data_IF_744819113344
#
_entry.id   IF_744819113344
#
_cell.length_a   1.000
_cell.length_b   1.000
_cell.length_c   1.000
_cell.angle_alpha   90.00
_cell.angle_beta   90.00
_cell.angle_gamma   90.00
#
_symmetry.space_group_name_H-M   'P 1'
#
loop_
_entity.id
_entity.type
_entity.pdbx_description
1 polymer ?
#
# COMPACT_ATOMS: atom_id res chain seq x y z
N UNK A 1 23.99 -10.18 22.58
CA UNK A 1 24.67 -10.45 21.43
C UNK A 1 25.06 -8.93 20.52
N UNK A 2 23.20 -8.34 20.39
CA UNK A 2 24.05 -6.76 19.78
C UNK A 2 24.38 -5.73 20.47
N UNK A 3 24.06 -6.00 21.64
CA UNK A 3 25.08 -5.42 22.83
C UNK A 3 26.63 -5.41 22.41
N UNK A 4 26.92 -6.54 22.58
CA UNK A 4 28.55 -7.00 22.28
C UNK A 4 28.95 -6.47 21.21
N UNK A 5 27.84 -6.51 20.06
CA UNK A 5 28.74 -6.31 18.53
C UNK A 5 29.03 -4.69 18.99
N UNK A 6 27.80 -4.27 18.74
CA UNK A 6 27.70 -2.47 19.45
C UNK A 6 28.93 -2.04 19.97
N UNK A 7 29.22 -2.84 20.93
CA UNK A 7 30.20 -2.31 22.04
C UNK A 7 31.68 -2.30 21.56
N UNK A 8 31.99 -3.62 21.01
CA UNK A 8 33.29 -4.08 20.52
C UNK A 8 33.42 -3.49 18.44
N UNK A 9 32.42 -3.67 17.96
CA UNK A 9 32.64 -3.25 16.19
C UNK A 9 32.04 -1.75 16.07
N UNK A 10 31.14 -1.29 16.86
CA UNK A 10 29.98 -0.08 16.95
C UNK A 10 28.97 -0.55 15.88
N UNK A 11 28.14 0.54 16.24
CA UNK A 11 26.34 0.81 15.88
C UNK A 11 26.06 -0.14 14.40
N UNK A 12 27.23 0.39 13.37
CA UNK A 12 27.22 0.13 12.52
C UNK A 12 27.02 -1.09 11.87
N UNK A 13 27.88 -1.95 12.85
CA UNK A 13 27.65 -3.13 12.50
C UNK A 13 26.36 -4.18 13.24
N UNK A 14 26.02 -3.86 14.22
CA UNK A 14 24.62 -3.45 15.48
C UNK A 14 23.18 -4.05 14.41
N UNK A 15 23.34 -2.36 13.49
CA UNK A 15 22.28 -1.73 12.85
C UNK A 15 22.64 -2.06 11.14
N UNK A 16 22.66 -3.04 10.91
CA UNK A 16 23.21 -3.41 9.24
C UNK A 16 22.11 -2.82 8.76
N UNK A 17 22.62 -1.90 7.86
CA UNK A 17 21.77 -1.30 6.51
C UNK A 17 21.15 -2.26 5.35
N UNK A 18 19.80 -2.47 5.65
CA UNK A 18 18.87 -3.00 4.75
C UNK A 18 19.47 -2.45 3.17
N UNK A 19 20.17 -3.23 2.59
CA UNK A 19 20.20 -2.55 1.01
C UNK A 19 18.73 -2.61 0.27
N UNK A 20 19.01 -1.51 -0.38
CA UNK A 20 17.80 -1.13 -1.45
C UNK A 20 17.66 -1.42 -2.58
N UNK A 21 16.42 -1.27 -3.41
CA UNK A 21 16.71 -1.50 -5.05
C UNK A 21 17.32 -0.61 -5.39
N UNK A 22 17.48 0.73 -5.46
CA UNK A 22 18.37 1.52 -5.49
C UNK A 22 19.59 1.16 -5.56
N UNK A 23 20.37 1.26 -4.22
CA UNK A 23 21.95 0.35 -4.05
C UNK A 23 21.93 -0.36 -5.14
N UNK A 24 21.13 -1.42 -5.28
CA UNK A 24 21.85 -2.22 -6.16
C UNK A 24 21.57 -1.76 -7.80
N UNK A 25 20.41 -0.78 -8.32
CA UNK A 25 20.56 -0.46 -9.25
C UNK A 25 22.38 0.65 -9.53
N UNK A 26 22.25 1.24 -8.79
CA UNK A 26 23.84 1.84 -8.82
C UNK A 26 24.52 0.82 -9.01
N UNK A 27 24.62 -0.10 -8.39
CA UNK A 27 26.26 -1.03 -8.28
C UNK A 27 26.16 -1.78 -9.59
N UNK A 28 24.68 -1.62 -10.22
CA UNK A 28 24.46 -2.66 -11.59
C UNK A 28 25.00 -2.00 -12.43
N UNK A 29 25.44 -3.01 -13.61
CA UNK A 29 25.98 -3.11 -14.95
C UNK A 29 25.28 -3.44 -16.04
N UNK A 30 24.88 -2.96 -17.32
CA UNK A 30 24.56 -3.88 -18.27
C UNK A 30 25.12 -5.50 -18.32
N UNK A 31 26.21 -5.87 -17.58
CA UNK A 31 26.72 -7.12 -17.45
C UNK A 31 26.59 -7.61 -16.62
N UNK A 32 25.65 -6.86 -14.85
CA UNK A 32 25.60 -7.67 -13.79
C UNK A 32 24.01 -8.16 -13.70
N UNK A 33 24.27 -9.31 -13.68
CA UNK A 33 22.62 -9.55 -13.35
C UNK A 33 22.23 -9.34 -11.69
N UNK A 34 20.97 -8.78 -11.08
CA UNK A 34 20.54 -8.51 -10.25
C UNK A 34 19.45 -9.31 -9.72
N UNK A 35 20.19 -10.46 -8.99
CA UNK A 35 19.11 -11.26 -7.61
C UNK A 35 18.35 -10.88 -6.89
N UNK A 36 16.93 -10.53 -7.20
CA UNK A 36 16.48 -10.40 -6.01
C UNK A 36 15.54 -12.19 -5.37
N UNK A 37 16.41 -11.97 -3.90
CA UNK A 37 15.68 -13.14 -3.04
C UNK A 37 14.57 -12.93 -2.59
N UNK A 38 13.49 -13.24 -3.25
CA UNK A 38 11.85 -12.80 -2.21
C UNK A 38 11.96 -13.91 -0.92
N UNK A 39 11.67 -13.44 0.00
CA UNK A 39 10.42 -14.15 1.16
C UNK A 39 9.55 -13.55 1.43
N UNK A 40 8.48 -15.20 1.62
CA UNK A 40 7.20 -14.60 1.74
C UNK A 40 6.83 -14.61 0.31
N UNK A 41 5.42 -13.31 0.21
CA UNK A 41 4.58 -13.22 -1.45
C UNK A 41 5.16 -11.64 -1.58
N UNK A 42 6.05 -11.14 -0.73
CA UNK A 42 6.91 -9.52 -1.61
C UNK A 42 6.59 -10.32 -3.00
N UNK A 43 5.83 -8.27 -3.75
CA UNK A 43 6.31 -8.37 -5.34
C UNK A 43 7.14 -7.57 -5.32
N UNK A 44 8.70 -7.66 -5.83
CA UNK A 44 8.87 -6.01 -5.95
C UNK A 44 8.84 -5.47 -7.15
N UNK A 45 7.61 -5.69 -8.45
CA UNK A 45 7.18 -5.36 -9.49
C UNK A 45 6.98 -3.76 -9.59
N UNK A 46 6.06 -3.26 -9.09
CA UNK A 46 5.61 -2.06 -8.68
C UNK A 46 7.17 -0.90 -8.25
N UNK A 47 7.28 -1.78 -7.56
CA UNK A 47 8.56 -0.38 -7.18
C UNK A 47 9.62 -0.21 -7.80
N UNK A 48 9.95 -1.70 -8.90
CA UNK A 48 11.44 -1.56 -9.92
C UNK A 48 11.03 -0.87 -11.18
N UNK A 49 9.59 -0.91 -11.38
CA UNK A 49 8.58 -0.68 -12.69
C UNK A 49 8.94 1.21 -12.45
N UNK A 50 8.45 1.67 -11.33
CA UNK A 50 8.94 2.90 -10.74
C UNK A 50 10.51 3.51 -10.55
N UNK A 51 11.36 2.85 -10.30
CA UNK A 51 12.62 2.98 -10.29
C UNK A 51 13.45 2.79 -11.82
N UNK A 52 12.56 2.20 -12.76
CA UNK A 52 13.31 1.59 -14.25
C UNK A 52 12.89 3.15 -14.72
N UNK A 53 11.64 3.92 -14.26
CA UNK A 53 10.88 5.17 -15.09
C UNK A 53 11.93 6.14 -14.67
N UNK A 54 11.93 6.14 -12.70
CA UNK A 54 13.00 7.74 -12.68
C UNK A 54 14.48 7.18 -13.31
N UNK A 55 15.22 6.15 -13.62
CA UNK A 55 16.46 5.93 -13.95
C UNK A 55 16.57 6.27 -15.48
N UNK A 56 15.27 6.27 -16.31
CA UNK A 56 15.62 6.80 -17.37
C UNK A 56 15.32 7.89 -17.88
N UNK A 57 14.57 8.64 -16.37
CA UNK A 57 14.45 10.03 -16.86
C UNK A 57 13.53 10.56 -17.80
N UNK A 58 11.97 9.85 -17.46
CA UNK A 58 10.79 9.79 -18.35
C UNK A 58 10.13 10.67 -17.70
N UNK A 59 10.11 12.18 -17.58
CA UNK A 59 9.75 13.29 -16.78
C UNK A 59 9.86 13.95 -17.74
N UNK A 60 8.84 14.07 -19.27
CA UNK A 60 9.24 14.94 -19.98
C UNK A 60 9.31 14.06 -21.88
N UNK A 61 8.37 14.23 -22.70
CA UNK A 61 8.03 14.14 -24.16
C UNK A 61 8.39 12.92 -24.94
N UNK A 62 9.36 12.20 -24.24
CA UNK A 62 9.48 10.47 -24.59
C UNK A 62 9.06 9.59 -23.79
N UNK A 63 7.35 10.16 -23.35
CA UNK A 63 6.91 8.91 -22.36
C UNK A 63 6.39 7.72 -23.18
N UNK A 64 6.56 7.97 -24.90
CA UNK A 64 6.30 6.38 -25.58
C UNK A 64 7.32 5.00 -25.22
N UNK A 65 8.40 5.57 -24.51
CA UNK A 65 9.28 4.31 -25.16
C UNK A 65 9.31 3.45 -24.18
N UNK A 66 8.82 2.11 -24.19
CA UNK A 66 8.47 0.87 -23.13
C UNK A 66 10.15 0.93 -22.37
N UNK A 67 10.13 1.37 -20.83
CA UNK A 67 11.87 1.55 -20.54
C UNK A 67 11.65 0.19 -19.40
N UNK A 68 10.29 -0.51 -19.10
CA UNK A 68 10.50 -2.10 -18.13
C UNK A 68 9.60 -2.45 -19.06
N UNK A 69 10.40 -3.88 -19.13
CA UNK A 69 9.53 -5.05 -19.61
C UNK A 69 9.46 -5.98 -18.52
N UNK A 70 8.26 -7.16 -18.45
CA UNK A 70 8.22 -7.84 -17.30
C UNK A 70 7.48 -9.21 -17.98
N UNK A 71 8.33 -10.88 -17.86
CA UNK A 71 8.06 -11.87 -18.07
C UNK A 71 7.97 -12.73 -16.84
N UNK A 72 7.02 -13.35 -16.79
CA UNK A 72 7.08 -14.56 -16.06
C UNK A 72 7.19 -15.81 -16.23
N UNK A 73 8.63 -16.54 -15.64
CA UNK A 73 8.88 -17.51 -16.39
C UNK A 73 8.30 -18.87 -16.19
N UNK A 74 8.21 -19.61 -17.10
CA UNK A 74 7.53 -21.30 -17.01
C UNK A 74 8.32 -21.90 -18.01
N UNK A 75 8.32 -23.13 -17.81
CA UNK A 75 9.02 -24.35 -18.56
C UNK A 75 9.08 -23.73 -20.14
N UNK A 76 7.87 -23.80 -20.55
CA UNK A 76 7.50 -23.09 -22.42
C UNK A 76 7.76 -21.91 -22.67
N UNK A 77 8.19 -21.32 -21.45
CA UNK A 77 8.43 -19.82 -21.92
C UNK A 77 9.73 -18.91 -22.38
N UNK A 78 10.88 -20.24 -22.27
CA UNK A 78 12.38 -20.01 -22.63
C UNK A 78 12.23 -19.39 -24.14
N UNK A 79 11.78 -19.83 -25.22
CA UNK A 79 12.13 -19.03 -26.13
C UNK A 79 11.54 -17.34 -26.13
N UNK A 80 10.34 -17.09 -25.79
CA UNK A 80 9.91 -15.96 -25.38
C UNK A 80 10.82 -15.07 -24.39
N UNK A 81 11.54 -15.75 -23.45
CA UNK A 81 13.00 -15.24 -22.62
C UNK A 81 13.95 -14.87 -23.75
N UNK A 82 13.74 -15.64 -24.54
CA UNK A 82 15.06 -15.06 -25.25
C UNK A 82 15.34 -14.00 -26.38
N UNK A 83 13.82 -14.20 -26.96
CA UNK A 83 13.28 -12.78 -27.70
C UNK A 83 13.47 -11.41 -27.26
N UNK A 84 12.81 -11.66 -25.79
CA UNK A 84 12.74 -9.93 -25.16
C UNK A 84 13.86 -10.04 -24.63
N UNK A 85 14.59 -10.58 -24.42
CA UNK A 85 16.02 -10.63 -23.77
C UNK A 85 16.74 -9.49 -25.01
N UNK A 86 16.89 -10.37 -25.79
CA UNK A 86 17.44 -9.33 -27.13
C UNK A 86 16.60 -7.96 -28.02
N UNK A 87 15.94 -7.60 -27.46
CA UNK A 87 14.39 -6.48 -27.85
C UNK A 87 14.88 -5.73 -26.55
N UNK A 88 14.65 -6.42 -25.22
CA UNK A 88 15.54 -5.02 -24.33
C UNK A 88 16.73 -4.82 -24.24
N UNK A 89 17.98 -5.22 -24.78
CA UNK A 89 18.99 -5.00 -25.13
C UNK A 89 19.47 -4.10 -26.25
N UNK A 90 18.24 -4.12 -26.89
CA UNK A 90 17.96 -3.40 -28.17
C UNK A 90 17.64 -2.00 -27.91
N UNK A 91 16.47 -1.97 -27.40
CA UNK A 91 15.52 -0.64 -26.51
C UNK A 91 16.58 -0.43 -25.66
N UNK A 92 17.70 -0.73 -25.37
CA UNK A 92 18.07 0.02 -23.96
C UNK A 92 16.96 -0.01 -22.69
N UNK A 93 16.30 -1.33 -22.48
CA UNK A 93 15.17 -1.23 -21.40
C UNK A 93 15.17 -2.23 -20.47
N UNK A 94 14.87 -2.20 -19.47
CA UNK A 94 14.93 -3.11 -18.21
C UNK A 94 14.10 -4.20 -18.08
N UNK A 95 14.45 -5.80 -18.53
CA UNK A 95 13.98 -7.18 -18.12
C UNK A 95 13.66 -7.15 -16.95
N UNK A 96 12.67 -7.29 -16.38
CA UNK A 96 12.42 -8.22 -14.71
C UNK A 96 12.10 -9.41 -15.36
N UNK A 97 12.29 -10.95 -15.08
CA UNK A 97 12.02 -11.71 -15.09
C UNK A 97 11.23 -12.15 -13.63
N UNK A 98 9.99 -12.57 -13.54
CA UNK A 98 9.04 -13.10 -12.35
C UNK A 98 9.56 -14.72 -11.83
N UNK A 99 9.60 -14.88 -10.79
CA UNK A 99 9.55 -16.42 -10.24
C UNK A 99 10.34 -17.29 -10.80
N UNK A 100 11.63 -17.00 -11.25
CA UNK A 100 12.49 -17.79 -11.54
C UNK A 100 12.52 -19.12 -11.02
N UNK A 101 12.20 -19.44 -9.95
CA UNK A 101 12.07 -20.83 -9.03
C UNK A 101 10.84 -21.50 -9.71
N UNK A 102 9.85 -21.44 -10.56
CA UNK A 102 9.09 -22.31 -11.03
C UNK A 102 9.21 -22.94 -12.41
N UNK A 103 10.89 -22.36 -12.86
CA UNK A 103 11.48 -23.37 -14.33
C UNK A 103 13.21 -23.34 -13.65
N UNK A 104 13.36 -24.95 -13.39
CA UNK A 104 14.15 -25.06 -13.13
C UNK A 104 15.37 -25.03 -14.17
N UNK A 105 14.92 -25.53 -15.81
CA UNK A 105 15.44 -25.51 -16.89
C UNK A 105 15.96 -24.32 -16.97
N UNK A 106 15.06 -23.09 -16.72
CA UNK A 106 15.31 -21.31 -17.13
C UNK A 106 16.42 -20.96 -15.99
N UNK A 107 16.84 -22.04 -14.65
CA UNK A 107 17.79 -21.17 -13.75
C UNK A 107 19.43 -22.27 -14.29
N UNK A 108 19.23 -23.50 -14.65
CA UNK A 108 20.13 -24.07 -15.21
C UNK A 108 20.78 -23.14 -16.34
N UNK A 109 20.40 -22.84 -17.28
CA UNK A 109 20.57 -21.76 -18.49
C UNK A 109 21.21 -20.63 -17.88
N UNK A 110 21.20 -19.87 -16.50
CA UNK A 110 21.41 -18.42 -16.52
C UNK A 110 23.08 -18.59 -16.15
N UNK A 111 23.91 -19.27 -16.74
CA UNK A 111 25.53 -19.06 -17.02
C UNK A 111 25.58 -18.81 -18.65
N UNK A 112 24.41 -19.86 -19.53
CA UNK A 112 24.47 -19.29 -20.33
C UNK A 112 24.49 -17.63 -20.92
N UNK A 113 23.33 -17.27 -20.10
CA UNK A 113 22.49 -15.79 -19.98
C UNK A 113 23.70 -15.01 -19.57
N UNK A 114 24.24 -15.06 -18.62
CA UNK A 114 25.62 -14.16 -17.53
C UNK A 114 26.51 -14.26 -18.82
N UNK A 115 27.08 -15.31 -19.31
CA UNK A 115 27.70 -15.24 -20.66
C UNK A 115 27.80 -14.63 -21.93
N UNK A 116 26.21 -14.47 -22.29
CA UNK A 116 25.59 -13.76 -23.66
C UNK A 116 25.52 -12.07 -23.15
N UNK A 117 25.08 -11.92 -21.53
CA UNK A 117 25.08 -10.27 -21.71
C UNK A 117 27.13 -9.72 -21.23
N UNK A 118 27.54 -10.56 -20.79
CA UNK A 118 29.03 -9.89 -21.33
C UNK A 118 29.73 -9.80 -22.33
N UNK A 119 28.60 -10.15 -23.61
CA UNK A 119 28.98 -9.22 -24.95
C UNK A 119 28.90 -7.92 -25.21
N UNK A 120 27.39 -7.53 -24.38
CA UNK A 120 26.62 -6.33 -24.55
C UNK A 120 27.70 -5.08 -24.44
N UNK A 121 27.68 -4.17 -24.78
CA UNK A 121 28.08 -2.87 -24.19
C UNK A 121 28.04 -2.72 -23.65
N UNK A 122 29.35 -2.38 -22.33
CA UNK A 122 29.69 -1.55 -21.42
C UNK A 122 28.51 -0.19 -20.79
N UNK A 123 28.60 0.32 -21.94
CA UNK A 123 27.84 1.94 -21.42
C UNK A 123 26.30 1.92 -21.78
N UNK A 124 25.73 0.66 -22.19
CA UNK A 124 24.21 0.24 -22.43
C UNK A 124 23.85 0.63 -20.51
N UNK A 125 22.48 0.82 -21.01
CA UNK A 125 21.41 1.20 -19.61
C UNK A 125 20.73 0.36 -19.29
N UNK A 126 20.42 -1.06 -20.45
CA UNK A 126 19.91 -2.18 -20.17
C UNK A 126 19.91 -2.57 -18.57
N UNK A 127 19.63 -3.65 -18.16
CA UNK A 127 19.65 -3.97 -17.09
C UNK A 127 18.19 -5.52 -16.84
N UNK A 128 19.09 -6.39 -16.41
CA UNK A 128 18.23 -7.83 -15.85
C UNK A 128 18.34 -7.78 -14.82
N UNK A 129 16.93 -8.10 -14.13
CA UNK A 129 16.20 -8.66 -12.76
C UNK A 129 15.90 -9.40 -12.91
N UNK A 130 16.18 -10.52 -12.31
CA UNK A 130 15.17 -11.69 -11.83
C UNK A 130 14.60 -12.04 -10.27
N UNK A 131 13.50 -12.24 -9.93
CA UNK A 131 13.02 -12.35 -8.93
C UNK A 131 12.99 -14.16 -8.67
N UNK A 132 13.70 -14.76 -7.33
CA UNK A 132 13.30 -16.01 -7.37
C UNK A 132 13.04 -16.44 -5.85
N UNK A 133 12.37 -17.76 -5.41
CA UNK A 133 12.82 -18.07 -3.98
C UNK A 133 13.97 -18.97 -4.24
N UNK A 134 14.23 -19.22 -3.02
CA UNK A 134 15.62 -20.26 -2.74
C UNK A 134 15.31 -21.40 -3.21
N UNK A 135 16.53 -21.76 -4.04
CA UNK A 135 16.15 -23.16 -4.98
C UNK A 135 17.33 -23.98 -5.68
N UNK A 136 17.60 -24.99 -5.28
CA UNK A 136 18.65 -25.42 -5.82
C UNK A 136 19.46 -26.02 -6.79
N UNK A 137 18.99 -25.59 -7.83
CA UNK A 137 19.05 -25.64 -9.12
C UNK A 137 19.91 -24.05 -9.17
N UNK A 138 19.48 -23.26 -8.39
CA UNK A 138 20.63 -21.87 -8.92
C UNK A 138 21.74 -21.95 -9.09
N UNK A 139 22.98 -22.04 -10.10
CA UNK A 139 24.20 -22.21 -10.34
C UNK A 139 24.72 -21.31 -9.05
N UNK A 140 26.08 -21.88 -8.80
CA UNK A 140 27.07 -21.33 -7.91
C UNK A 140 27.82 -19.77 -8.30
N UNK A 141 28.04 -20.42 -9.70
CA UNK A 141 28.76 -19.36 -10.79
C UNK A 141 28.64 -17.91 -10.84
N UNK A 142 26.74 -18.37 -10.90
CA UNK A 142 25.84 -16.98 -11.27
C UNK A 142 25.60 -16.30 -9.65
N UNK A 143 25.44 -16.96 -8.63
CA UNK A 143 25.45 -16.63 -7.12
C UNK A 143 26.90 -15.99 -7.27
N UNK A 144 27.89 -16.25 -7.09
CA UNK A 144 29.41 -15.65 -7.28
C UNK A 144 29.05 -14.57 -8.06
N UNK A 145 28.33 -14.54 -9.07
CA UNK A 145 28.95 -12.79 -9.95
C UNK A 145 27.86 -12.47 -10.41
N UNK A 146 26.87 -12.50 -9.13
CA UNK A 146 25.42 -11.29 -9.14
C UNK A 146 25.47 -10.56 -7.88
N UNK A 147 24.67 -9.52 -8.28
CA UNK A 147 23.81 -8.66 -7.32
C UNK A 147 23.11 -9.36 -6.48
N UNK A 148 23.20 -9.79 -5.25
CA UNK A 148 22.15 -10.46 -4.75
C UNK A 148 21.33 -9.32 -3.41
N UNK A 149 19.96 -9.37 -3.90
CA UNK A 149 19.65 -9.05 -2.74
C UNK A 149 18.21 -9.85 -2.29
N UNK A 150 18.64 -9.86 -0.87
CA UNK A 150 17.37 -10.31 -0.16
C UNK A 150 16.04 -9.41 -0.10
N UNK A 151 14.88 -9.74 -0.61
CA UNK A 151 13.67 -8.96 -1.06
C UNK A 151 12.67 -8.61 0.41
N UNK A 152 12.73 -8.75 1.56
CA UNK A 152 11.50 -8.91 2.25
C UNK A 152 10.75 -8.01 2.31
N UNK A 153 9.39 -8.21 2.72
CA UNK A 153 8.83 -7.04 3.61
C UNK A 153 9.29 -6.33 4.46
N UNK A 154 8.99 -5.35 5.22
CA UNK A 154 9.56 -4.06 5.64
C UNK A 154 8.64 -4.78 7.14
N UNK A 155 9.83 -5.53 7.94
CA UNK A 155 9.34 -5.85 9.75
C UNK A 155 8.82 -4.24 10.70
N UNK A 156 7.74 -4.43 11.47
CA UNK A 156 7.64 -3.38 12.39
C UNK A 156 6.39 -2.78 12.00
N UNK A 157 4.97 -2.57 12.59
CA UNK A 157 4.19 -1.88 12.40
C UNK A 157 4.13 -0.47 11.47
N UNK A 158 4.89 0.21 12.15
CA UNK A 158 6.04 1.76 11.66
C UNK A 158 5.63 1.72 10.46
N UNK A 159 6.48 0.15 9.50
CA UNK A 159 6.79 0.30 8.47
C UNK A 159 5.95 -0.11 7.98
N UNK A 160 4.92 -1.21 7.80
CA UNK A 160 3.80 -1.41 7.44
C UNK A 160 3.00 -0.09 6.57
N UNK A 161 2.66 0.41 8.16
CA UNK A 161 1.88 1.96 7.64
C UNK A 161 2.53 2.68 6.69
N UNK A 162 3.62 3.09 6.57
CA UNK A 162 4.47 3.60 6.24
C UNK A 162 4.68 3.11 4.16
N UNK A 163 4.16 2.00 4.27
CA UNK A 163 4.16 1.33 3.28
C UNK A 163 2.65 1.57 2.44
N UNK A 164 1.89 1.42 3.46
CA UNK A 164 0.15 1.66 2.83
C UNK A 164 0.20 2.78 2.66
N UNK A 165 0.33 3.76 3.58
CA UNK A 165 0.34 5.18 2.97
C UNK A 165 1.15 6.07 1.98
N UNK A 166 2.65 5.12 1.67
CA UNK A 166 3.03 5.32 0.15
C UNK A 166 2.31 4.82 -1.29
N UNK A 167 1.70 3.67 -0.75
CA UNK A 167 0.63 2.90 -1.92
C UNK A 167 -0.58 3.75 -2.51
N UNK A 168 -1.00 4.52 -1.17
CA UNK A 168 -2.31 5.15 -1.57
C UNK A 168 -1.90 6.69 -2.17
N UNK A 169 -1.06 7.06 -1.87
CA UNK A 169 0.14 8.32 -2.70
C UNK A 169 -0.92 9.73 -2.39
N UNK A 170 0.02 10.97 -2.64
CA UNK A 170 -0.76 11.98 -2.46
C UNK A 170 -1.50 12.26 -2.89
N UNK A 171 -1.61 12.10 -4.30
CA UNK A 171 -3.17 12.02 -5.09
C UNK A 171 -4.36 12.32 -4.72
N UNK A 172 -4.18 10.57 -4.27
CA UNK A 172 -5.45 9.42 -4.08
C UNK A 172 -6.12 9.98 -2.49
N UNK A 173 -4.83 10.35 -1.59
CA UNK A 173 -5.24 11.10 -0.50
C UNK A 173 -5.77 12.43 -0.26
N UNK A 174 -5.33 13.11 -1.17
CA UNK A 174 -6.07 14.88 -2.09
C UNK A 174 -7.32 14.75 -2.02
N UNK A 175 -7.48 13.42 -3.16
CA UNK A 175 -8.90 13.59 -3.54
C UNK A 175 -9.89 13.19 -2.29
N UNK A 176 -9.41 12.02 -1.90
CA UNK A 176 -10.28 11.56 -0.92
C UNK A 176 -11.14 12.84 0.61
N UNK A 177 -9.83 13.08 0.37
CA UNK A 177 -10.24 14.40 1.61
C UNK A 177 -10.86 15.71 1.44
N UNK A 178 -10.82 15.65 -0.60
CA UNK A 178 -11.57 16.69 -0.58
C UNK A 178 -13.02 16.34 -1.06
N UNK A 179 -13.18 15.27 -1.54
CA UNK A 179 -14.49 14.84 -1.69
C UNK A 179 -15.21 14.70 0.33
N UNK A 180 -14.57 14.93 0.91
CA UNK A 180 -15.29 15.01 2.62
C UNK A 180 -15.44 16.14 3.05
N UNK A 181 -14.60 17.15 2.31
CA UNK A 181 -15.00 18.56 2.30
C UNK A 181 -15.96 19.27 1.58
N UNK A 182 -16.34 18.32 0.43
CA UNK A 182 -17.45 18.80 -0.32
C UNK A 182 -18.72 18.04 -0.10
N UNK A 183 -18.73 17.42 1.03
CA UNK A 183 -20.21 16.51 1.88
C UNK A 183 -20.77 18.14 2.15
N UNK A 184 -21.70 18.31 1.78
CA UNK A 184 -22.74 19.59 1.64
C UNK A 184 -23.34 19.97 2.66
N UNK A 185 -22.95 19.13 4.07
CA UNK A 185 -23.40 18.84 5.54
C UNK A 185 -22.83 19.50 6.22
N UNK A 186 -23.62 20.77 7.73
CA UNK A 186 -22.86 21.40 8.13
C UNK A 186 -21.56 21.12 8.89
N UNK A 187 -21.37 19.96 8.64
CA UNK A 187 -19.91 18.91 9.37
C UNK A 187 -18.65 18.80 8.53
N UNK A 188 -19.05 19.58 7.80
CA UNK A 188 -17.76 18.63 6.63
C UNK A 188 -15.94 18.61 7.73
N UNK A 189 -15.79 19.90 8.33
CA UNK A 189 -14.35 19.35 9.30
C UNK A 189 -14.30 18.16 9.93
N UNK A 190 -15.89 17.81 10.59
CA UNK A 190 -16.16 16.57 11.23
C UNK A 190 -15.55 15.33 10.49
N UNK A 191 -16.36 15.14 9.05
CA UNK A 191 -16.09 13.92 8.78
C UNK A 191 -14.68 14.22 7.90
N UNK A 192 -13.74 14.50 7.41
CA UNK A 192 -12.79 15.07 6.90
C UNK A 192 -11.33 14.31 8.55
N UNK A 193 -11.98 15.14 9.72
CA UNK A 193 -11.50 14.64 10.86
C UNK A 193 -12.08 13.11 10.99
N UNK A 194 -13.00 12.45 10.63
CA UNK A 194 -12.97 11.08 11.01
C UNK A 194 -12.84 10.02 9.95
N UNK A 195 -12.68 10.69 8.79
CA UNK A 195 -11.83 9.54 7.78
C UNK A 195 -9.98 9.50 7.98
N UNK A 196 -9.48 10.38 8.48
CA UNK A 196 -7.59 10.37 9.07
C UNK A 196 -8.18 9.69 9.86
N UNK A 197 -8.91 9.83 10.88
CA UNK A 197 -8.55 8.62 11.88
C UNK A 197 -8.87 7.32 11.71
N UNK A 198 -9.83 7.26 10.43
CA UNK A 198 -9.85 6.13 10.53
C UNK A 198 -9.26 5.20 9.59
N UNK A 199 -8.50 6.09 9.01
CA UNK A 199 -7.44 5.79 7.94
C UNK A 199 -6.44 5.19 8.40
N UNK A 200 -6.08 6.00 9.61
CA UNK A 200 -4.86 5.63 10.48
C UNK A 200 -4.94 3.96 11.22
N UNK A 201 -6.43 4.20 11.98
CA UNK A 201 -6.53 2.99 12.52
C UNK A 201 -7.11 2.10 11.94
N UNK A 202 -7.22 1.83 10.20
CA UNK A 202 -6.82 0.76 9.45
C UNK A 202 -6.23 0.61 9.39
N UNK A 203 -5.06 1.46 8.68
CA UNK A 203 -3.49 0.94 8.47
C UNK A 203 -2.58 0.28 9.79
N UNK A 204 -3.14 1.13 10.90
CA UNK A 204 -2.63 0.09 12.31
C UNK A 204 -2.88 -1.49 12.38
N UNK A 205 -4.15 -1.30 12.05
CA UNK A 205 -4.81 -2.69 12.08
C UNK A 205 -4.16 -3.65 10.96
N UNK A 206 -4.06 -3.30 10.16
CA UNK A 206 -3.56 -3.98 8.78
C UNK A 206 -2.32 -4.07 9.27
N UNK A 207 -1.48 -3.32 9.20
CA UNK A 207 -0.12 -3.28 10.05
C UNK A 207 0.14 -4.27 10.94
N UNK A 208 -0.50 -4.81 12.38
CA UNK A 208 -0.88 -5.46 13.62
C UNK A 208 -1.26 -6.75 12.84
N UNK A 209 -2.09 -6.99 11.71
CA UNK A 209 -2.59 -8.02 11.68
C UNK A 209 -1.06 -8.89 10.56
N UNK A 210 -0.59 -8.15 9.68
CA UNK A 210 0.59 -8.32 9.07
C UNK A 210 2.29 -8.99 10.39
N UNK A 211 2.20 -8.09 11.04
CA UNK A 211 2.89 -8.56 11.96
C UNK A 211 2.72 -10.30 13.00
N UNK A 212 1.33 -10.03 13.00
CA UNK A 212 0.92 -11.01 13.88
C UNK A 212 0.94 -12.31 13.45
N UNK A 213 1.55 -12.39 11.91
CA UNK A 213 2.07 -13.46 11.46
C UNK A 213 3.24 -14.17 11.66
N UNK A 214 3.73 -13.18 12.40
CA UNK A 214 5.21 -14.05 12.87
C UNK A 214 5.38 -14.41 14.30
N UNK A 215 4.08 -15.11 14.60
CA UNK A 215 3.64 -14.98 15.86
C UNK A 215 3.46 -16.47 15.39
N UNK A 216 3.44 -17.32 14.29
CA UNK A 216 2.97 -18.51 13.30
C UNK A 216 1.50 -18.99 14.33
N UNK A 217 1.87 -20.27 15.06
CA UNK A 217 0.91 -20.80 16.20
C UNK A 217 0.20 -20.01 17.04
N UNK A 218 0.89 -19.40 17.99
CA UNK A 218 0.02 -18.12 18.59
C UNK A 218 -0.57 -17.41 18.08
N UNK A 219 -0.29 -16.48 17.04
CA UNK A 219 -0.99 -15.49 16.24
C UNK A 219 -1.83 -16.07 15.36
N UNK A 220 -1.80 -16.96 14.68
CA UNK A 220 -3.19 -17.74 14.30
C UNK A 220 -3.43 -19.42 14.46
N UNK A 221 -4.94 -19.26 14.28
CA UNK A 221 -4.92 -21.60 14.00
C UNK A 221 -4.18 -21.84 12.93
N UNK A 222 -4.51 -20.84 11.83
CA UNK A 222 -4.19 -21.34 10.70
C UNK A 222 -3.71 -19.87 9.89
N UNK A 223 -2.23 -19.65 9.59
CA UNK A 223 -1.88 -18.30 9.26
C UNK A 223 -2.45 -18.09 7.49
N UNK A 224 -3.12 -16.95 8.05
CA UNK A 224 -3.80 -16.16 7.10
C UNK A 224 -2.62 -14.70 6.69
N UNK A 225 -2.63 -14.86 4.90
CA UNK A 225 -2.15 -13.40 4.21
C UNK A 225 -2.98 -12.48 3.89
N UNK A 226 -2.58 -11.57 4.31
CA UNK A 226 -3.57 -10.24 4.44
C UNK A 226 -2.23 -9.70 3.32
N UNK A 227 -3.01 -8.80 2.06
CA UNK A 227 -2.19 -8.23 1.16
C UNK A 227 -2.53 -6.44 1.06
N UNK A 228 -1.75 -5.85 0.87
CA UNK A 228 -2.04 -4.51 0.51
C UNK A 228 -3.30 -3.94 -0.42
N UNK A 229 -4.00 -5.13 -1.15
CA UNK A 229 -5.13 -5.21 -1.79
C UNK A 229 -6.24 -5.17 -0.92
N UNK A 230 -6.49 -6.05 0.23
CA UNK A 230 -7.26 -5.90 1.65
C UNK A 230 -7.66 -4.76 2.19
N UNK A 231 -6.36 -3.79 2.37
CA UNK A 231 -6.71 -2.43 2.94
C UNK A 231 -7.25 -1.13 1.89
N UNK A 232 -6.29 -1.55 0.56
CA UNK A 232 -6.75 -0.58 -0.42
C UNK A 232 -8.54 -0.47 -0.52
N UNK A 233 -9.34 -1.80 -0.74
CA UNK A 233 -10.50 -2.13 -0.72
C UNK A 233 -10.96 -1.47 0.28
N UNK A 234 -10.77 -2.26 1.80
CA UNK A 234 -11.34 -1.79 2.91
C UNK A 234 -11.27 0.37 2.99
N UNK A 235 -9.74 0.81 2.90
CA UNK A 235 -9.71 2.52 2.25
C UNK A 235 -10.96 2.90 1.58
N UNK A 236 -11.51 1.89 0.38
CA UNK A 236 -11.92 2.65 -0.78
C UNK A 236 -13.57 2.38 -0.24
N UNK A 237 -14.21 1.67 0.92
CA UNK A 237 -15.14 1.73 1.32
C UNK A 237 -15.64 2.13 2.47
N UNK A 238 -14.40 2.56 3.32
CA UNK A 238 -14.59 3.44 4.44
C UNK A 238 -14.66 4.94 3.66
N UNK A 239 -13.73 5.44 2.58
CA UNK A 239 -14.51 6.58 1.98
C UNK A 239 -15.66 6.47 0.95
N UNK A 240 -16.12 5.47 0.71
CA UNK A 240 -17.60 5.90 0.38
C UNK A 240 -18.59 5.51 1.13
N UNK A 241 -18.57 4.93 2.21
CA UNK A 241 -19.17 5.18 3.19
C UNK A 241 -19.69 6.69 3.95
N UNK A 242 -18.23 6.97 4.13
CA UNK A 242 -18.59 8.69 4.75
C UNK A 242 -19.07 9.49 3.92
N UNK A 243 -18.72 9.08 2.11
CA UNK A 243 -19.31 9.81 1.72
C UNK A 243 -20.67 10.17 1.15
N UNK A 244 -21.19 8.79 0.79
CA UNK A 244 -22.36 8.62 0.35
C UNK A 244 -23.35 7.82 1.64
N UNK A 245 -23.52 7.81 2.68
CA UNK A 245 -24.25 7.49 3.85
C UNK A 245 -24.67 8.79 4.94
N UNK A 246 -23.18 9.09 5.12
CA UNK A 246 -23.24 10.95 5.60
C UNK A 246 -24.69 11.43 5.21
N UNK A 247 -24.26 11.55 3.99
CA UNK A 247 -25.84 12.63 3.38
C UNK A 247 -27.10 11.83 3.36
N UNK A 248 -27.50 10.81 4.47
CA UNK A 248 -28.84 10.76 4.74
C UNK A 248 -29.45 11.18 5.78
N UNK A 249 -29.32 12.10 6.16
CA UNK A 249 -30.53 13.01 6.81
C UNK A 249 -31.91 12.41 7.44
N UNK A 250 -32.15 11.81 7.56
CA UNK A 250 -33.52 11.56 7.60
C UNK A 250 -34.26 12.62 7.58
N UNK A 251 -35.58 12.90 7.10
CA UNK A 251 -36.29 14.63 7.45
C UNK A 251 -36.93 13.86 8.61
N UNK A 252 -36.61 14.65 9.94
CA UNK A 252 -37.36 14.63 11.55
C UNK A 252 -39.07 14.29 10.82
N UNK A 253 -40.02 13.42 11.31
CA UNK A 253 -41.70 13.67 10.59
C UNK A 253 -42.23 14.63 11.68
N UNK A 254 -41.20 15.71 12.97
CA UNK A 254 -41.82 16.16 13.39
C UNK A 254 -41.86 17.64 13.28
N UNK A 255 -41.42 18.24 11.90
CA UNK A 255 -41.42 19.71 11.92
C UNK A 255 -42.75 19.78 10.19
N UNK A 256 -43.53 18.63 10.21
CA UNK A 256 -44.52 18.83 9.18
C UNK A 256 -45.97 18.79 10.09
N UNK A 257 -45.78 18.77 11.40
CA UNK A 257 -47.03 18.44 11.95
C UNK A 257 -47.56 20.09 12.40
N UNK A 258 -46.99 21.36 12.41
CA UNK A 258 -47.46 22.57 13.19
C UNK A 258 -47.68 23.55 11.76
N UNK A 259 -48.62 23.25 10.98
CA UNK A 259 -48.99 24.54 9.93
C UNK A 259 -50.61 24.00 9.96
N UNK A 260 -51.52 23.86 11.46
CA UNK A 260 -52.97 23.78 11.25
C UNK A 260 -53.08 25.43 11.93
N UNK A 261 -53.80 26.31 11.25
CA UNK A 261 -53.87 27.33 11.21
C UNK A 261 -54.90 27.84 12.64
N UNK A 262 -54.67 28.96 13.38
CA UNK A 262 -55.33 29.15 14.65
C UNK A 262 -55.63 30.90 14.16
N UNK A 263 -56.95 31.02 14.04
CA UNK A 263 -57.60 32.64 14.03
C UNK A 263 -57.54 33.31 15.65
N UNK A 264 -57.37 34.76 15.47
CA UNK A 264 -57.09 35.47 16.37
C UNK A 264 -58.53 35.67 16.73
N UNK A 265 -58.32 35.77 18.64
CA UNK A 265 -59.16 36.50 19.02
C UNK A 265 -58.60 37.32 20.19
N UNK A 266 -58.80 38.26 21.10
CA UNK A 266 -58.48 39.47 21.58
C UNK A 266 -58.37 39.58 23.00
N UNK A 267 -56.99 39.11 24.13
CA UNK A 267 -56.91 40.38 25.20
C UNK A 267 -58.42 40.09 26.31
N UNK A 268 -57.60 40.27 27.58
CA UNK A 268 -56.61 41.28 27.95
C UNK A 268 -56.36 40.90 29.58
N UNK A 269 -54.84 40.89 30.14
CA UNK A 269 -53.97 41.14 31.27
C UNK A 269 -54.27 40.41 32.47
N UNK A 270 -52.84 39.94 33.09
CA UNK A 270 -52.34 40.02 34.80
C UNK A 270 -50.85 40.02 34.39
N UNK A 271 -50.27 40.74 34.82
CA UNK A 271 -48.96 40.87 34.85
C UNK A 271 -48.66 40.06 36.32
N UNK A 272 -47.40 38.90 36.69
CA UNK A 272 -46.94 39.03 37.58
C UNK A 272 -45.40 38.48 37.14
N UNK A 273 -44.43 38.90 37.88
CA UNK A 273 -42.86 38.48 37.90
C UNK A 273 -42.63 37.62 38.46
N UNK A 274 -42.36 36.17 38.08
CA UNK A 274 -40.89 35.24 38.54
C UNK A 274 -40.20 35.42 38.27
N UNK A 275 -38.95 36.14 38.32
CA UNK A 275 -37.49 35.93 37.87
C UNK A 275 -37.20 35.28 38.63
N UNK A 276 -37.17 33.76 38.65
CA UNK A 276 -36.27 32.90 39.31
C UNK A 276 -35.95 31.62 38.33
N UNK A 277 -34.80 31.61 38.08
CA UNK A 277 -33.35 30.80 37.85
C UNK A 277 -32.95 30.45 36.06
N UNK A 278 -32.34 31.27 36.22
CA UNK A 278 -31.25 30.88 35.31
C UNK A 278 -30.54 30.26 35.78
N UNK A 279 -30.84 28.79 35.82
CA UNK A 279 -29.77 27.29 35.53
C UNK A 279 -30.68 26.67 34.14
N UNK A 280 -30.56 27.36 32.74
CA UNK A 280 -30.42 26.66 31.74
C UNK A 280 -29.40 25.36 31.93
N UNK A 281 -29.74 24.39 32.51
CA UNK A 281 -28.93 23.42 32.41
C UNK A 281 -27.90 23.23 30.80
N UNK A 282 -27.82 23.48 30.26
CA UNK A 282 -26.85 23.17 28.90
C UNK A 282 -27.08 21.95 28.79
N UNK A 283 -28.67 21.48 27.98
CA UNK A 283 -28.49 20.21 27.24
C UNK A 283 -27.58 19.76 26.30
N UNK A 284 -26.58 19.52 26.92
CA UNK A 284 -25.65 18.88 26.38
C UNK A 284 -26.53 17.72 25.17
N UNK A 285 -27.02 18.02 24.57
CA UNK A 285 -27.81 17.35 23.18
C UNK A 285 -26.87 16.46 22.80
N UNK A 286 -26.71 15.31 23.16
CA UNK A 286 -26.00 14.10 22.65
C UNK A 286 -25.39 14.36 21.11
N UNK A 287 -24.73 14.96 20.65
CA UNK A 287 -24.34 15.09 19.31
C UNK A 287 -23.94 13.96 18.60
N UNK A 288 -25.05 13.78 18.33
CA UNK A 288 -25.79 12.01 17.49
C UNK A 288 -24.86 11.89 16.34
N UNK A 289 -23.44 10.87 17.06
CA UNK A 289 -22.48 10.44 15.28
C UNK A 289 -23.35 9.99 14.54
N UNK A 290 -23.18 10.99 13.70
CA UNK A 290 -23.84 10.42 12.34
C UNK A 290 -23.14 9.53 11.46
N UNK A 291 -21.73 9.13 11.86
CA UNK A 291 -20.86 8.32 11.37
C UNK A 291 -21.53 6.82 11.22
N UNK A 292 -21.53 6.35 9.97
CA UNK A 292 -22.18 4.89 9.90
C UNK A 292 -21.64 3.67 9.89
N UNK A 293 -21.23 3.92 11.41
CA UNK A 293 -20.41 2.47 12.06
C UNK A 293 -20.68 1.21 11.73
N UNK A 294 -22.01 0.56 11.92
CA UNK A 294 -22.39 -0.40 10.99
C UNK A 294 -21.86 -0.76 9.61
N UNK A 295 -22.41 0.00 8.56
CA UNK A 295 -21.50 0.09 7.66
C UNK A 295 -20.05 -0.63 7.70
N UNK A 296 -19.41 0.99 8.28
CA UNK A 296 -17.89 0.90 8.31
C UNK A 296 -17.44 -0.79 8.70
N UNK A 297 -17.83 -1.33 9.72
CA UNK A 297 -17.81 -2.13 10.49
C UNK A 297 -17.97 -3.66 9.44
N UNK A 298 -18.82 -3.69 9.04
CA UNK A 298 -19.49 -4.69 8.37
C UNK A 298 -18.83 -4.75 6.85
N UNK A 299 -18.49 -3.40 6.12
CA UNK A 299 -18.26 -3.34 4.52
C UNK A 299 -16.86 -3.51 5.13
N UNK A 300 -15.99 -2.96 5.96
CA UNK A 300 -14.19 -2.72 6.11
C UNK A 300 -13.58 -3.57 6.81
N UNK A 301 -14.26 -3.98 7.87
CA UNK A 301 -13.73 -5.20 8.96
C UNK A 301 -14.28 -6.37 8.27
N UNK A 302 -15.37 -6.97 8.42
CA UNK A 302 -16.08 -8.17 8.33
C UNK A 302 -15.52 -8.97 6.38
N UNK A 303 -15.97 -8.28 5.62
CA UNK A 303 -15.93 -8.24 4.32
C UNK A 303 -14.38 -8.17 3.91
N UNK A 304 -13.43 -7.44 4.12
CA UNK A 304 -12.27 -7.17 4.02
C UNK A 304 -11.38 -8.33 4.84
N UNK A 305 -11.34 -8.59 6.20
CA UNK A 305 -10.91 -9.01 7.30
C UNK A 305 -11.89 -10.51 7.76
N UNK A 306 -12.92 -10.16 8.06
CA UNK A 306 -13.38 -11.23 8.61
C UNK A 306 -13.59 -12.68 7.77
N UNK A 307 -13.65 -12.78 6.28
CA UNK A 307 -13.99 -13.72 5.05
C UNK A 307 -13.33 -14.80 5.46
N UNK A 308 -11.88 -14.74 5.63
CA UNK A 308 -11.22 -15.29 5.17
C UNK A 308 -10.04 -16.56 6.65
#
# INVERSE_FOLDING_TARGET
MSDFTRDTLGVKYANVPVGSLEDACQESTSHTLVLLLLRGNSNPHAKLERLARKAHGTSGENASKKCFETLAITEDRMEAFVGLLQRCIMDESWLYVSDCHLSEAFLKQLPHVVAFLKRNNLNSKFRLWLSTKPHEALPLSVLQNCIKLAYEEPKGIRRHMGNLYDEIGEARFKKSTAAMKQSSTNNAATTETHYKRLLFTMAFLHGLLLERNNFQQLGWIEPYQFVNNDFCLAESLVSYGLEKLLVKKAPDPRHQRGKGGRTNVSSPDVSLEDDFHGLDRGEDEPQHDATPWQFIKGAALELCYGGK
#
